data_IF_691433563677
#
_entry.id   IF_691433563677
#
_cell.length_a   1.000
_cell.length_b   1.000
_cell.length_c   1.000
_cell.angle_alpha   90.00
_cell.angle_beta   90.00
_cell.angle_gamma   90.00
#
_symmetry.space_group_name_H-M   'P 1'
#
loop_
_entity.id
_entity.type
_entity.pdbx_description
1 polymer ?
#
# COMPACT_ATOMS: atom_id res chain seq x y z
N UNK A 1 16.83 4.52 9.73
CA UNK A 1 15.79 4.79 8.90
C UNK A 1 15.39 6.08 8.31
N UNK A 2 14.85 5.79 7.54
CA UNK A 2 14.64 7.31 5.98
C UNK A 2 13.25 7.31 6.03
N UNK A 3 12.94 9.22 6.11
CA UNK A 3 11.86 9.70 5.49
C UNK A 3 12.07 9.84 4.42
N UNK A 4 11.72 9.31 3.32
CA UNK A 4 12.06 9.71 1.81
C UNK A 4 10.87 10.58 1.01
N UNK A 5 9.86 10.96 2.02
CA UNK A 5 8.80 11.79 1.58
C UNK A 5 9.81 13.41 2.37
N UNK A 6 10.83 13.43 2.61
CA UNK A 6 11.56 14.70 3.48
C UNK A 6 13.04 14.80 2.16
N UNK A 7 12.83 15.83 1.53
CA UNK A 7 14.01 15.78 0.67
C UNK A 7 15.01 16.18 0.77
N UNK A 8 15.63 16.09 2.00
CA UNK A 8 16.89 16.36 2.69
C UNK A 8 17.97 14.65 2.46
N UNK A 9 16.43 14.08 3.85
CA UNK A 9 16.75 12.94 3.64
C UNK A 9 16.66 11.61 2.62
N UNK A 10 16.07 12.30 1.60
CA UNK A 10 16.09 11.51 0.29
C UNK A 10 17.16 11.93 -0.51
N UNK A 11 17.85 12.84 -0.74
CA UNK A 11 19.01 13.40 -0.67
C UNK A 11 20.33 12.74 -0.50
N UNK A 12 20.18 12.34 1.09
CA UNK A 12 21.20 11.85 1.58
C UNK A 12 21.13 10.72 1.54
N UNK A 13 19.98 9.87 1.01
CA UNK A 13 19.98 8.62 0.50
C UNK A 13 20.19 8.60 -0.93
N UNK A 14 20.21 9.13 -1.70
CA UNK A 14 20.70 9.03 -3.34
C UNK A 14 22.60 9.12 -2.92
N UNK A 15 22.51 9.80 -2.09
CA UNK A 15 24.43 9.66 -2.03
C UNK A 15 24.92 8.45 -1.37
N UNK A 16 24.38 7.78 -0.14
CA UNK A 16 24.76 6.60 0.44
C UNK A 16 24.51 5.35 -0.64
N UNK A 17 23.18 5.50 -0.97
CA UNK A 17 22.74 3.92 -1.37
C UNK A 17 22.75 4.62 -3.29
N UNK A 18 23.18 4.75 -3.99
CA UNK A 18 22.82 5.19 -5.10
C UNK A 18 22.54 3.90 -6.02
N UNK A 19 23.11 2.71 -5.51
CA UNK A 19 22.58 1.78 -6.59
C UNK A 19 20.78 1.44 -6.10
N UNK A 20 20.10 1.92 -5.41
CA UNK A 20 18.68 2.23 -5.53
C UNK A 20 18.06 2.97 -6.69
N UNK A 21 18.35 3.87 -6.86
CA UNK A 21 18.46 4.84 -7.82
C UNK A 21 18.84 4.44 -9.44
N UNK A 22 17.87 4.10 -10.70
CA UNK A 22 17.93 3.99 -11.63
C UNK A 22 17.64 4.81 -12.82
N UNK A 23 18.51 5.36 -13.69
CA UNK A 23 17.57 6.28 -14.88
C UNK A 23 17.52 5.40 -16.06
N UNK A 24 16.29 5.01 -16.57
CA UNK A 24 15.94 4.25 -17.49
C UNK A 24 16.10 5.55 -18.55
N UNK A 25 16.42 4.90 -19.77
CA UNK A 25 16.50 5.52 -21.39
C UNK A 25 15.43 6.37 -21.62
N UNK A 26 14.52 5.87 -21.53
CA UNK A 26 13.31 6.39 -21.60
C UNK A 26 12.49 7.25 -20.66
N UNK A 27 13.43 8.08 -19.70
CA UNK A 27 12.61 9.23 -19.12
C UNK A 27 12.14 8.41 -18.14
N UNK A 28 12.11 7.31 -17.34
CA UNK A 28 12.07 6.73 -16.26
C UNK A 28 12.83 6.38 -15.21
N UNK A 29 12.44 6.82 -13.95
CA UNK A 29 12.62 6.29 -12.68
C UNK A 29 12.89 5.19 -11.97
N UNK A 30 13.78 4.57 -11.65
CA UNK A 30 13.27 3.01 -10.69
C UNK A 30 13.79 3.50 -9.29
N UNK A 31 12.96 3.18 -8.44
CA UNK A 31 13.53 3.11 -6.98
C UNK A 31 13.20 2.42 -6.16
N UNK A 32 14.12 1.37 -6.06
CA UNK A 32 14.24 0.34 -4.79
C UNK A 32 14.45 0.60 -3.42
N UNK A 33 13.21 0.64 -2.65
CA UNK A 33 12.73 0.42 -1.45
C UNK A 33 12.70 -0.70 -0.80
N UNK A 34 13.08 -1.75 -1.53
CA UNK A 34 13.11 -3.21 -0.81
C UNK A 34 14.20 -3.29 0.30
N UNK A 35 13.85 -3.57 1.71
CA UNK A 35 14.86 -3.78 2.73
C UNK A 35 15.15 -2.89 2.95
N UNK A 36 14.54 -1.16 2.33
CA UNK A 36 15.28 -0.19 2.85
C UNK A 36 14.68 0.21 4.63
N UNK A 37 15.13 0.33 5.62
CA UNK A 37 14.65 1.36 6.98
C UNK A 37 13.51 2.16 6.96
N UNK A 38 12.72 2.23 6.43
CA UNK A 38 11.95 3.93 6.02
C UNK A 38 11.55 3.86 7.44
N UNK A 39 11.25 4.98 7.72
CA UNK A 39 10.77 6.17 8.84
C UNK A 39 9.27 6.06 9.06
N UNK A 40 8.63 5.48 9.91
CA UNK A 40 7.52 4.94 10.11
C UNK A 40 6.43 6.22 9.61
N UNK A 41 5.31 6.66 9.34
CA UNK A 41 4.74 7.59 9.07
C UNK A 41 3.48 7.56 10.29
N UNK A 42 3.76 9.22 10.88
CA UNK A 42 2.92 9.68 12.21
C UNK A 42 1.78 8.94 11.86
N UNK A 43 0.75 8.62 13.32
CA UNK A 43 -0.51 8.26 13.23
C UNK A 43 -0.70 6.92 12.54
N UNK A 44 -0.24 6.10 11.82
CA UNK A 44 -0.16 4.69 10.89
C UNK A 44 0.41 3.82 12.48
N UNK A 45 -1.24 3.28 12.32
CA UNK A 45 -0.63 1.51 13.13
C UNK A 45 -0.55 0.74 12.67
N UNK A 46 1.03 0.22 12.15
CA UNK A 46 1.28 -0.40 10.96
C UNK A 46 0.65 -1.85 11.46
N UNK A 47 0.81 -2.57 12.80
CA UNK A 47 0.71 -3.68 13.29
C UNK A 47 -0.55 -3.98 13.13
N UNK A 48 -1.73 -3.29 13.64
CA UNK A 48 -3.24 -2.90 13.57
C UNK A 48 -3.42 -3.34 12.33
N UNK A 49 -2.77 -2.76 11.03
CA UNK A 49 -2.83 -2.68 9.56
C UNK A 49 -2.69 -4.36 9.12
N UNK A 50 -1.62 -4.84 9.76
CA UNK A 50 -1.04 -5.90 9.34
C UNK A 50 -1.90 -6.87 9.58
N UNK A 51 -2.59 -7.01 10.99
CA UNK A 51 -3.15 -7.78 11.75
C UNK A 51 -4.71 -8.11 11.04
N UNK A 52 -5.20 -6.76 10.50
CA UNK A 52 -6.68 -6.10 9.73
C UNK A 52 -6.35 -7.20 8.31
N UNK A 53 -4.69 -7.21 7.98
CA UNK A 53 -4.60 -7.59 6.29
C UNK A 53 -5.06 -8.93 6.96
N UNK A 54 -4.02 -9.74 7.68
CA UNK A 54 -4.22 -11.45 8.31
C UNK A 54 -5.75 -11.93 8.24
N UNK A 55 -6.30 -10.72 8.55
CA UNK A 55 -7.90 -11.44 8.76
C UNK A 55 -8.65 -11.16 7.32
N UNK A 56 -8.83 -9.96 6.68
CA UNK A 56 -9.15 -10.14 5.24
C UNK A 56 -8.84 -11.18 4.26
N UNK A 57 -7.62 -10.83 4.24
CA UNK A 57 -6.91 -12.46 3.17
C UNK A 57 -7.75 -13.62 3.73
N UNK A 58 -7.53 -13.90 5.07
CA UNK A 58 -8.34 -15.26 5.15
C UNK A 58 -10.06 -15.42 5.49
N UNK A 59 -10.64 -14.21 5.16
CA UNK A 59 -11.93 -14.21 4.84
C UNK A 59 -11.80 -14.72 2.96
N UNK A 60 -11.04 -13.81 2.38
CA UNK A 60 -11.15 -13.97 0.90
C UNK A 60 -10.52 -15.53 0.83
N UNK A 61 -9.97 -16.43 1.29
CA UNK A 61 -9.67 -17.52 1.06
C UNK A 61 -10.29 -18.00 1.53
N UNK A 62 -11.22 -18.45 2.42
CA UNK A 62 -12.35 -18.62 3.25
C UNK A 62 -13.35 -18.57 2.35
N UNK A 63 -13.86 -17.89 1.54
CA UNK A 63 -14.90 -17.24 0.53
C UNK A 63 -14.43 -18.40 -0.59
N UNK A 64 -13.62 -17.96 -1.26
CA UNK A 64 -12.97 -18.85 -2.20
C UNK A 64 -12.70 -20.37 -2.08
N UNK A 65 -12.19 -20.73 -1.17
CA UNK A 65 -12.36 -22.04 -1.11
C UNK A 65 -13.50 -22.87 -0.38
N UNK A 66 -15.06 -22.35 -0.03
CA UNK A 66 -16.42 -22.42 -0.11
C UNK A 66 -17.09 -22.34 -1.23
N UNK A 67 -17.14 -21.89 -2.51
CA UNK A 67 -17.24 -21.82 -3.24
C UNK A 67 -17.06 -22.56 -4.65
N UNK A 68 -15.34 -22.94 -4.32
CA UNK A 68 -14.76 -23.74 -5.14
C UNK A 68 -14.04 -23.07 -6.28
N UNK A 69 -14.48 -22.10 -6.21
CA UNK A 69 -14.19 -21.39 -7.52
C UNK A 69 -13.25 -19.91 -7.37
N UNK A 70 -12.73 -18.89 -7.85
CA UNK A 70 -12.05 -17.74 -7.67
C UNK A 70 -10.27 -17.43 -7.67
N UNK A 71 -10.26 -16.08 -8.08
CA UNK A 71 -8.71 -15.80 -8.24
C UNK A 71 -8.01 -15.45 -7.10
N UNK A 72 -7.64 -16.29 -6.09
CA UNK A 72 -7.14 -16.12 -4.89
C UNK A 72 -5.68 -14.83 -5.09
N UNK A 73 -5.10 -15.05 -5.87
CA UNK A 73 -3.53 -14.53 -6.12
C UNK A 73 -4.07 -13.21 -6.43
N UNK A 74 -4.69 -12.29 -7.13
CA UNK A 74 -5.50 -11.02 -7.35
C UNK A 74 -5.81 -10.62 -6.13
N UNK A 75 -6.43 -10.79 -5.60
CA UNK A 75 -7.30 -10.42 -4.13
C UNK A 75 -6.54 -10.50 -3.24
N UNK A 76 -5.54 -11.39 -3.30
CA UNK A 76 -4.87 -11.71 -1.55
C UNK A 76 -3.28 -10.82 -1.45
N UNK A 77 -3.01 -10.00 -3.08
CA UNK A 77 -1.72 -9.38 -2.88
C UNK A 77 -1.81 -8.04 -2.99
N UNK A 78 -3.36 -7.36 -2.78
CA UNK A 78 -3.82 -6.09 -2.90
C UNK A 78 -4.36 -5.47 -1.53
N UNK A 79 -4.24 -6.49 -0.62
CA UNK A 79 -4.83 -6.12 0.69
C UNK A 79 -4.29 -5.24 1.57
N UNK A 80 -3.05 -5.55 1.45
CA UNK A 80 -2.28 -4.29 2.17
C UNK A 80 -2.52 -2.52 1.57
N UNK A 81 -2.42 -2.94 0.12
CA UNK A 81 -2.72 -1.45 -0.36
C UNK A 81 -3.87 -0.96 0.26
N UNK A 82 -4.80 -1.82 0.11
CA UNK A 82 -6.15 -1.24 0.05
C UNK A 82 -6.55 -0.63 1.63
N UNK A 83 -6.51 -1.75 2.44
CA UNK A 83 -6.25 -1.79 4.38
C UNK A 83 -5.13 -0.21 4.27
N UNK A 84 -4.57 0.11 3.86
CA UNK A 84 -3.35 1.33 4.41
C UNK A 84 -4.15 2.31 4.14
N UNK A 85 -4.62 2.59 2.53
CA UNK A 85 -4.95 3.52 1.95
C UNK A 85 -6.42 4.01 2.96
N UNK A 86 -7.13 3.31 3.51
CA UNK A 86 -8.56 3.64 3.92
C UNK A 86 -7.89 4.01 5.52
N UNK A 87 -7.07 2.59 6.12
CA UNK A 87 -6.67 3.14 7.47
C UNK A 87 -5.93 4.32 7.85
N UNK A 88 -5.30 5.06 6.95
CA UNK A 88 -4.53 6.07 6.69
C UNK A 88 -5.28 7.32 6.08
N UNK A 89 -6.74 7.18 5.91
CA UNK A 89 -7.21 8.50 5.84
C UNK A 89 -7.08 8.75 4.24
N UNK A 90 -6.45 8.57 3.12
CA UNK A 90 -6.07 8.48 2.94
C UNK A 90 -7.59 8.80 0.79
N UNK A 91 -8.10 7.52 1.94
CA UNK A 91 -9.44 7.53 0.80
C UNK A 91 -10.64 7.87 1.61
N UNK A 92 -11.49 9.02 1.21
CA UNK A 92 -12.87 9.33 1.41
C UNK A 92 -13.60 8.62 1.34
N UNK A 93 -14.46 7.37 2.19
CA UNK A 93 -15.49 6.84 2.04
C UNK A 93 -16.53 7.06 2.64
N UNK A 94 -18.00 6.67 3.01
CA UNK A 94 -18.75 6.40 3.71
C UNK A 94 -19.76 4.94 3.63
N UNK A 95 -19.37 4.08 4.19
CA UNK A 95 -20.03 2.80 4.26
C UNK A 95 -21.50 2.93 4.48
N UNK A 96 -22.15 3.83 4.95
CA UNK A 96 -23.58 3.90 5.27
C UNK A 96 -24.12 4.93 4.20
N UNK A 97 -23.41 5.60 3.32
CA UNK A 97 -23.57 6.37 2.23
C UNK A 97 -22.97 5.93 0.41
N UNK A 98 -23.16 5.37 0.44
CA UNK A 98 -22.06 4.90 -1.06
C UNK A 98 -22.21 5.51 -2.06
N UNK A 99 -23.46 6.89 -2.04
CA UNK A 99 -23.53 7.42 -3.51
C UNK A 99 -23.16 9.15 -2.99
N UNK A 100 -22.67 9.17 -2.02
CA UNK A 100 -21.77 10.58 -1.38
C UNK A 100 -20.97 11.36 -2.16
N UNK A 101 -21.27 12.30 -2.85
CA UNK A 101 -20.71 12.79 -4.34
C UNK A 101 -19.11 13.36 -3.92
N UNK A 102 -18.91 13.20 -2.86
CA UNK A 102 -17.30 13.67 -2.20
C UNK A 102 -17.02 12.31 -1.87
N UNK A 103 -17.03 11.47 -2.35
CA UNK A 103 -16.31 9.87 -2.12
C UNK A 103 -15.32 9.97 -3.02
N UNK A 104 -14.04 9.25 -2.83
CA UNK A 104 -12.76 8.69 -3.80
C UNK A 104 -13.78 7.75 -4.80
N UNK A 105 -13.09 7.36 -5.30
CA UNK A 105 -13.74 5.87 -6.63
C UNK A 105 -12.58 4.92 -6.45
N UNK A 106 -13.04 4.04 -6.09
CA UNK A 106 -11.98 2.67 -6.26
C UNK A 106 -12.63 1.80 -7.25
N UNK A 107 -11.79 1.49 -8.34
CA UNK A 107 -11.49 0.55 -9.58
C UNK A 107 -10.82 -0.26 -9.31
N UNK A 108 -11.21 -1.69 -9.82
CA UNK A 108 -10.39 -2.75 -9.61
C UNK A 108 -10.54 -3.04 -11.04
N UNK A 109 -9.22 -3.07 -11.35
CA UNK A 109 -8.44 -3.52 -12.75
C UNK A 109 -8.01 -4.91 -12.89
#
# INVERSE_FOLDING_TARGET
MYNILNQKELDELKIKEPQRFQYLVEGGVYLNLKGLDLKPIEGIDVSRIENLCRIVRGYAFAAINGVKSGHPGGSSSKVEQVLTLLMAGVLAFDPMNTKNPGRDRIVWS
#
